data_IF_260156394476
#
_entry.id   IF_260156394476
#
_cell.length_a   1.000
_cell.length_b   1.000
_cell.length_c   1.000
_cell.angle_alpha   90.00
_cell.angle_beta   90.00
_cell.angle_gamma   90.00
#
_symmetry.space_group_name_H-M   'P 1'
#
loop_
_entity.id
_entity.type
_entity.pdbx_description
1 polymer ?
#
# COMPACT_ATOMS: atom_id res chain seq x y z
N UNK A 1 9.91 33.87 7.24
CA UNK A 1 9.58 32.42 6.69
C UNK A 1 8.35 32.36 7.34
N UNK A 2 6.81 32.06 6.84
CA UNK A 2 6.19 31.72 7.28
C UNK A 2 5.76 30.24 7.52
N UNK A 3 5.87 29.92 9.11
CA UNK A 3 5.58 28.50 9.70
C UNK A 3 4.16 27.72 9.30
N UNK A 4 4.18 27.13 8.03
CA UNK A 4 3.13 26.52 7.64
C UNK A 4 3.14 25.56 7.74
N UNK A 5 2.15 25.23 8.85
CA UNK A 5 1.93 23.48 10.00
C UNK A 5 1.58 22.61 8.59
N UNK A 6 2.09 21.77 8.55
CA UNK A 6 1.89 20.49 7.37
C UNK A 6 0.56 20.20 8.02
N UNK A 7 -0.40 20.17 6.96
CA UNK A 7 -2.06 19.49 6.62
C UNK A 7 -1.43 18.17 6.72
N UNK A 8 -1.67 17.20 7.85
CA UNK A 8 -1.68 15.51 8.31
C UNK A 8 -2.90 15.15 7.85
N UNK A 9 -3.10 14.08 6.97
CA UNK A 9 -4.32 13.49 6.74
C UNK A 9 -3.87 12.26 7.17
N UNK A 10 -3.90 11.72 8.57
CA UNK A 10 -4.34 11.22 9.22
C UNK A 10 -5.35 10.04 8.90
N UNK A 11 -4.79 8.73 8.31
CA UNK A 11 -6.19 7.80 8.14
C UNK A 11 -5.84 7.10 9.49
N UNK A 12 -7.15 6.36 10.09
CA UNK A 12 -6.96 5.43 10.57
C UNK A 12 -6.95 4.46 10.53
N UNK A 13 -5.75 3.25 11.53
CA UNK A 13 -5.10 2.13 10.92
C UNK A 13 -6.09 1.41 9.84
N UNK A 14 -5.25 1.56 9.16
CA UNK A 14 -5.48 0.60 7.69
C UNK A 14 -6.21 -0.45 7.82
N UNK A 15 -7.79 -1.36 7.76
CA UNK A 15 -7.70 -2.40 8.45
C UNK A 15 -7.05 -3.44 7.32
N UNK A 16 -6.65 -2.98 6.46
CA UNK A 16 -6.14 -3.98 5.28
C UNK A 16 -5.01 -3.87 4.94
N UNK A 17 -4.13 -2.88 6.04
CA UNK A 17 -2.91 -3.09 6.45
C UNK A 17 -2.54 -4.40 7.44
N UNK A 18 -2.74 -5.33 7.14
CA UNK A 18 -1.85 -6.46 8.11
C UNK A 18 -0.78 -5.96 8.40
N UNK A 19 -0.44 -6.29 9.59
CA UNK A 19 0.98 -6.09 9.81
C UNK A 19 1.82 -7.52 9.34
N UNK A 20 1.83 -7.70 8.09
CA UNK A 20 2.68 -8.60 7.87
C UNK A 20 3.99 -8.58 8.35
N UNK A 21 4.25 -9.93 9.60
CA UNK A 21 5.64 -9.74 10.24
C UNK A 21 6.66 -10.28 9.38
N UNK A 22 7.24 -9.71 8.88
CA UNK A 22 8.85 -10.35 8.22
C UNK A 22 9.71 -9.47 9.24
N UNK A 23 10.72 -10.09 9.77
CA UNK A 23 11.96 -9.87 10.23
C UNK A 23 12.36 -8.85 9.35
N UNK A 24 12.99 -7.55 9.24
CA UNK A 24 13.85 -6.72 8.33
C UNK A 24 14.49 -7.53 7.12
N UNK A 25 13.55 -7.15 5.82
CA UNK A 25 14.26 -7.69 4.89
C UNK A 25 14.76 -7.31 3.82
N UNK A 26 15.92 -7.53 2.88
CA UNK A 26 16.68 -6.58 1.83
C UNK A 26 16.34 -6.75 0.73
N UNK A 27 15.88 -5.69 -0.05
CA UNK A 27 15.82 -6.18 -1.55
C UNK A 27 16.48 -4.96 -2.95
N UNK A 28 17.40 -5.57 -3.62
CA UNK A 28 18.42 -4.90 -4.08
C UNK A 28 19.44 -3.97 -3.35
N UNK A 29 19.61 -4.31 -2.11
CA UNK A 29 20.58 -3.83 -1.03
C UNK A 29 20.01 -3.26 -0.01
N UNK A 30 18.72 -2.59 -0.28
CA UNK A 30 18.17 -1.59 0.62
C UNK A 30 17.24 -2.42 1.54
N UNK A 31 17.62 -1.80 2.93
CA UNK A 31 16.75 -2.89 3.99
C UNK A 31 14.88 -1.91 3.95
N UNK A 32 13.88 -3.11 3.75
CA UNK A 32 12.75 -3.18 4.07
C UNK A 32 12.20 -3.28 5.26
N UNK A 33 11.89 -2.08 6.02
CA UNK A 33 11.36 -2.54 7.10
C UNK A 33 9.61 -2.60 6.86
N UNK A 34 9.00 -4.27 7.67
CA UNK A 34 7.40 -3.78 7.66
C UNK A 34 6.85 -2.56 8.36
N UNK A 35 5.73 -1.74 7.87
CA UNK A 35 5.41 -0.44 7.92
C UNK A 35 3.79 -0.97 8.79
N UNK A 36 3.71 -0.22 10.11
CA UNK A 36 2.06 -0.81 10.80
C UNK A 36 1.30 0.39 10.64
N UNK A 37 1.94 1.61 9.92
CA UNK A 37 1.33 2.75 10.14
C UNK A 37 1.61 3.93 8.85
N UNK A 38 0.94 4.24 7.94
CA UNK A 38 1.33 5.54 7.00
C UNK A 38 0.79 6.64 7.37
N UNK A 39 0.96 7.81 6.77
CA UNK A 39 -0.16 8.63 6.77
C UNK A 39 0.69 9.73 5.86
N UNK A 40 -0.14 10.73 4.91
CA UNK A 40 0.37 11.76 4.17
C UNK A 40 -0.13 12.82 4.39
N UNK A 41 0.84 13.86 4.12
CA UNK A 41 1.07 15.48 4.72
C UNK A 41 1.31 15.98 3.55
N UNK A 42 0.97 17.20 3.52
CA UNK A 42 1.40 18.27 3.07
C UNK A 42 2.77 18.91 3.67
N UNK A 43 4.04 18.80 2.45
CA UNK A 43 5.25 19.72 3.72
C UNK A 43 6.11 20.33 2.51
N UNK A 44 5.58 21.96 2.50
CA UNK A 44 6.20 22.53 1.92
C UNK A 44 5.76 22.84 0.32
N UNK A 45 6.12 22.86 -0.95
CA UNK A 45 5.99 22.78 -1.89
C UNK A 45 5.50 20.89 -2.98
N UNK A 46 5.67 19.94 -1.32
CA UNK A 46 5.51 18.35 -1.82
C UNK A 46 4.67 17.42 -0.98
N UNK A 47 4.31 16.56 -1.28
CA UNK A 47 3.31 15.67 -0.73
C UNK A 47 3.98 14.64 0.39
N UNK A 48 4.09 14.84 1.72
CA UNK A 48 5.11 13.66 1.96
C UNK A 48 4.54 12.10 2.40
N UNK A 49 4.88 11.56 2.10
CA UNK A 49 4.44 10.04 2.72
C UNK A 49 5.65 9.56 3.75
N UNK A 50 4.98 9.39 4.95
CA UNK A 50 5.52 8.79 6.40
C UNK A 50 5.12 7.46 6.47
N UNK A 51 5.90 6.51 7.14
CA UNK A 51 5.94 4.80 7.08
C UNK A 51 6.67 5.12 8.14
N UNK A 52 5.84 4.73 9.33
CA UNK A 52 6.11 4.41 10.75
C UNK A 52 6.49 2.81 10.94
N UNK A 53 7.34 2.36 11.09
CA UNK A 53 7.98 0.73 12.00
C UNK A 53 8.44 0.97 13.78
N UNK A 54 7.90 0.67 14.36
CA UNK A 54 8.25 0.81 16.08
C UNK A 54 8.57 2.07 16.33
N UNK A 55 9.87 2.08 16.18
CA UNK A 55 10.43 3.21 16.60
C UNK A 55 11.29 3.67 15.51
N UNK A 56 11.43 3.27 14.41
CA UNK A 56 12.02 4.18 13.28
C UNK A 56 10.76 4.68 12.36
N UNK A 57 11.39 5.25 11.41
CA UNK A 57 10.52 5.93 10.08
C UNK A 57 11.13 6.40 8.67
N UNK A 58 10.60 6.37 8.17
CA UNK A 58 11.06 7.03 6.89
C UNK A 58 9.82 8.06 6.05
N UNK A 59 9.83 8.57 5.27
CA UNK A 59 9.54 9.50 4.40
C UNK A 59 9.95 9.52 3.21
N UNK A 60 8.88 9.59 1.91
CA UNK A 60 9.34 10.35 0.71
C UNK A 60 8.26 11.12 0.41
N UNK A 61 9.19 12.14 0.16
CA UNK A 61 8.48 13.62 -0.26
C UNK A 61 8.54 13.22 -1.99
N UNK A 62 7.12 13.81 -2.10
CA UNK A 62 6.61 13.60 -4.18
C UNK A 62 6.41 15.12 -4.11
N UNK A 63 6.88 15.78 -5.45
CA UNK A 63 5.99 16.52 -5.97
C UNK A 63 4.69 16.55 -6.23
N UNK A 64 3.72 17.43 -6.37
CA UNK A 64 2.14 17.46 -6.63
C UNK A 64 2.20 16.47 -7.46
N UNK A 65 2.63 16.53 -9.15
CA UNK A 65 2.91 15.52 -10.29
C UNK A 65 3.27 14.28 -9.13
N UNK A 66 4.44 13.97 -9.29
CA UNK A 66 4.95 12.84 -8.69
C UNK A 66 3.71 12.01 -7.84
N UNK A 67 3.24 12.35 -6.98
CA UNK A 67 2.01 11.95 -6.30
C UNK A 67 1.00 11.68 -6.94
N UNK A 68 0.74 12.51 -7.85
CA UNK A 68 0.00 11.31 -8.81
C UNK A 68 -0.13 10.50 -9.60
N UNK A 69 0.63 10.66 -10.00
CA UNK A 69 1.75 9.15 -10.99
C UNK A 69 1.99 8.10 -9.86
N UNK A 70 1.78 8.48 -8.59
CA UNK A 70 2.03 7.38 -7.74
C UNK A 70 0.71 6.90 -7.51
N UNK A 71 -0.40 7.40 -7.14
CA UNK A 71 -1.75 7.62 -6.95
C UNK A 71 -2.27 6.31 -8.31
N UNK A 72 -2.06 6.76 -9.39
CA UNK A 72 -2.20 5.96 -10.90
C UNK A 72 -1.38 4.61 -10.57
N UNK A 73 -0.44 4.83 -10.68
CA UNK A 73 0.43 3.34 -10.66
C UNK A 73 -0.04 2.61 -9.15
N UNK A 74 -0.05 2.77 -8.40
CA UNK A 74 -1.28 2.06 -7.36
C UNK A 74 -2.13 1.39 -7.79
N UNK A 75 -3.44 2.45 -8.33
CA UNK A 75 -4.95 1.99 -8.79
C UNK A 75 -4.43 0.76 -10.07
N UNK A 76 -3.50 1.01 -10.98
CA UNK A 76 -3.16 0.19 -12.27
C UNK A 76 -3.02 -1.13 -11.66
N UNK A 77 -1.81 -1.38 -10.45
CA UNK A 77 -1.74 -2.38 -9.71
C UNK A 77 -3.09 -2.94 -8.91
N UNK A 78 -3.71 -2.35 -8.50
CA UNK A 78 -4.77 -3.06 -7.64
C UNK A 78 -6.49 -3.58 -8.49
N UNK A 79 -6.19 -2.87 -9.52
CA UNK A 79 -6.69 -3.53 -10.72
C UNK A 79 -6.20 -4.59 -11.46
N UNK A 80 -5.04 -4.77 -11.72
CA UNK A 80 -4.31 -6.23 -12.04
C UNK A 80 -4.56 -7.08 -11.07
N UNK A 81 -4.46 -6.96 -9.78
CA UNK A 81 -4.46 -8.17 -8.62
C UNK A 81 -5.88 -8.56 -8.95
N UNK A 82 -6.59 -7.68 -8.58
CA UNK A 82 -8.51 -8.09 -8.86
C UNK A 82 -8.56 -9.21 -10.16
N UNK A 83 -8.45 -8.42 -11.17
CA UNK A 83 -8.50 -9.13 -12.64
C UNK A 83 -7.55 -10.72 -12.40
N UNK A 84 -6.53 -10.86 -11.57
CA UNK A 84 -5.62 -11.91 -11.25
C UNK A 84 -6.60 -13.15 -10.46
N UNK A 85 -7.49 -12.12 -9.48
CA UNK A 85 -7.81 -13.14 -8.11
C UNK A 85 -8.61 -13.60 -8.61
N UNK A 86 -10.13 -12.96 -9.58
CA UNK A 86 -11.11 -13.36 -10.02
C UNK A 86 -10.73 -14.25 -11.35
N UNK A 87 -10.06 -14.52 -12.32
CA UNK A 87 -9.72 -15.60 -13.00
C UNK A 87 -9.27 -16.85 -12.15
N UNK A 88 -8.30 -16.70 -11.19
CA UNK A 88 -7.96 -17.76 -10.42
C UNK A 88 -9.31 -18.48 -9.34
N UNK A 89 -10.67 -17.48 -9.10
CA UNK A 89 -11.19 -18.44 -8.81
C UNK A 89 -12.60 -18.92 -9.46
N UNK A 90 -12.63 -18.18 -10.93
CA UNK A 90 -13.15 -19.38 -11.90
C UNK A 90 -12.74 -20.86 -11.93
N UNK A 91 -11.76 -21.14 -11.94
CA UNK A 91 -11.54 -22.74 -12.15
C UNK A 91 -11.44 -23.36 -10.59
N UNK A 92 -11.68 -22.90 -10.00
CA UNK A 92 -12.02 -23.27 -8.27
C UNK A 92 -13.54 -23.39 -8.19
N UNK A 93 -14.03 -22.18 -8.24
CA UNK A 93 -15.62 -22.26 -8.93
C UNK A 93 -16.09 -23.64 -9.67
N UNK A 94 -15.69 -23.49 -10.81
CA UNK A 94 -16.01 -24.97 -12.06
C UNK A 94 -15.52 -26.05 -11.12
N UNK A 95 -14.52 -26.17 -10.70
CA UNK A 95 -13.85 -27.74 -9.98
C UNK A 95 -14.86 -27.74 -8.49
N UNK A 96 -15.38 -27.07 -7.97
CA UNK A 96 -16.26 -26.65 -6.54
C UNK A 96 -17.37 -27.86 -7.41
N UNK A 97 -18.04 -26.97 -8.44
CA UNK A 97 -19.06 -26.78 -9.00
C UNK A 97 -19.59 -28.60 -10.05
N UNK A 98 -18.34 -29.33 -10.76
CA UNK A 98 -18.21 -30.41 -11.22
C UNK A 98 -18.29 -31.52 -9.49
N UNK A 99 -17.82 -31.48 -8.42
CA UNK A 99 -17.80 -31.97 -7.33
C UNK A 99 -19.11 -32.24 -6.45
N UNK A 100 -19.66 -31.19 -6.78
CA UNK A 100 -21.36 -31.57 -6.61
C UNK A 100 -22.73 -32.01 -7.70
N UNK A 101 -22.18 -32.34 -8.82
CA UNK A 101 -23.01 -32.65 -9.74
C UNK A 101 -22.86 -34.35 -10.05
N UNK A 102 -21.91 -35.06 -9.51
CA UNK A 102 -21.64 -36.15 -8.97
C UNK A 102 -22.19 -36.81 -7.81
N UNK A 103 -22.65 -36.17 -6.78
CA UNK A 103 -23.56 -36.87 -5.89
C UNK A 103 -25.11 -36.58 -6.27
#
# INVERSE_FOLDING_TARGET
MSDEKPHLFIQEPDPDIAPTQFGCSSWRGHHICPTQQFAIATHGANVRIVLICERSGMYLDHTPQGARQLAEHLIRAADHLDAQLAQQAQPMLQSALAKRGEQ
#
